data_IF_953902219481
#
_entry.id   IF_953902219481
#
_cell.length_a   1.000
_cell.length_b   1.000
_cell.length_c   1.000
_cell.angle_alpha   90.00
_cell.angle_beta   90.00
_cell.angle_gamma   90.00
#
_symmetry.space_group_name_H-M   'P 1'
#
loop_
_entity.id
_entity.type
_entity.pdbx_description
1 polymer ?
#
# COMPACT_ATOMS: atom_id res chain seq x y z
N UNK A 1 4.55 11.88 32.71
CA UNK A 1 5.60 11.98 32.04
C UNK A 1 5.62 12.69 30.78
N UNK A 2 6.21 13.78 30.67
CA UNK A 2 5.56 14.06 29.07
C UNK A 2 7.10 13.64 27.99
N UNK A 3 7.26 13.36 26.70
CA UNK A 3 7.80 12.53 26.02
C UNK A 3 7.56 13.85 24.82
N UNK A 4 8.58 14.83 25.53
CA UNK A 4 9.30 15.49 24.14
C UNK A 4 9.91 15.29 22.61
N UNK A 5 8.82 14.57 22.20
CA UNK A 5 9.45 14.57 20.25
C UNK A 5 9.77 16.04 19.48
N UNK A 6 10.67 16.07 19.44
CA UNK A 6 11.58 17.24 18.30
C UNK A 6 11.07 17.78 17.02
N UNK A 7 10.71 18.22 16.63
CA UNK A 7 10.27 18.97 15.40
C UNK A 7 11.35 18.67 14.53
N UNK A 8 11.10 17.76 12.99
CA UNK A 8 12.05 17.60 12.09
C UNK A 8 11.87 19.35 11.06
N UNK A 9 12.52 19.86 10.82
CA UNK A 9 12.45 20.92 9.53
C UNK A 9 13.04 20.25 8.13
N UNK A 10 12.54 19.91 7.17
CA UNK A 10 12.71 19.89 5.92
C UNK A 10 12.16 21.07 5.25
N UNK A 11 13.54 21.21 4.82
CA UNK A 11 13.68 22.17 3.13
C UNK A 11 14.08 21.72 1.99
N UNK A 12 12.97 22.47 1.24
CA UNK A 12 12.91 22.43 -0.09
C UNK A 12 13.28 23.42 -0.78
N UNK A 13 14.37 23.44 -1.43
CA UNK A 13 14.72 24.37 -2.58
C UNK A 13 14.38 23.86 -4.19
N UNK A 14 13.85 24.93 -4.45
CA UNK A 14 13.66 24.61 -6.39
C UNK A 14 15.18 25.55 -6.37
N UNK A 15 15.88 24.51 -8.09
CA UNK A 15 16.92 25.11 -8.53
C UNK A 15 16.54 26.01 -9.58
N UNK A 16 15.11 26.02 -9.74
CA UNK A 16 14.82 27.00 -11.23
C UNK A 16 14.60 29.07 -10.44
N UNK A 17 15.19 29.36 -11.79
CA UNK A 17 15.50 30.86 -11.92
C UNK A 17 13.89 31.41 -11.02
N UNK A 18 12.77 30.91 -10.77
CA UNK A 18 11.46 31.41 -10.49
C UNK A 18 10.76 30.68 -9.53
N UNK A 19 12.18 29.63 -9.25
CA UNK A 19 11.30 28.46 -7.88
C UNK A 19 11.08 29.04 -7.03
N UNK A 20 10.62 28.79 -5.78
CA UNK A 20 10.27 28.86 -4.27
C UNK A 20 10.56 27.98 -3.22
N UNK A 21 11.68 28.13 -3.23
CA UNK A 21 11.41 27.50 -1.59
C UNK A 21 10.77 27.35 -0.46
N UNK A 22 10.38 26.52 0.48
CA UNK A 22 9.93 26.45 1.62
C UNK A 22 10.65 25.10 2.67
N UNK A 23 10.23 25.66 3.99
CA UNK A 23 10.61 24.87 4.68
C UNK A 23 9.25 24.36 5.74
N UNK A 24 9.54 23.34 6.21
CA UNK A 24 8.34 22.16 6.82
C UNK A 24 8.78 21.57 7.86
N UNK A 25 8.46 22.23 8.93
CA UNK A 25 7.92 21.79 10.22
C UNK A 25 7.21 20.53 11.02
N UNK A 26 7.62 19.37 10.72
CA UNK A 26 6.43 18.73 10.98
C UNK A 26 7.31 17.47 12.61
N UNK A 27 6.58 17.29 13.32
CA UNK A 27 6.58 15.61 13.93
C UNK A 27 6.94 14.83 13.23
N UNK A 28 8.03 14.01 13.26
CA UNK A 28 8.20 12.73 12.48
C UNK A 28 7.85 11.72 13.39
N UNK A 29 5.86 11.60 13.72
CA UNK A 29 4.84 10.87 13.75
C UNK A 29 4.28 10.48 12.44
N UNK A 30 4.36 9.58 11.91
CA UNK A 30 3.41 8.82 11.18
C UNK A 30 2.45 7.87 11.45
N UNK A 31 1.33 8.33 11.48
CA UNK A 31 0.11 7.60 11.83
C UNK A 31 0.30 6.01 10.68
N UNK A 32 0.30 4.88 11.33
CA UNK A 32 0.58 3.66 10.43
C UNK A 32 0.32 2.46 11.16
N UNK A 33 -1.18 2.76 11.04
CA UNK A 33 -2.25 1.48 11.18
C UNK A 33 -2.47 0.84 9.88
N UNK A 34 -2.62 2.57 8.97
CA UNK A 34 -3.00 1.98 7.86
C UNK A 34 -2.52 3.17 6.73
N UNK A 35 -2.36 2.64 5.57
CA UNK A 35 -1.71 3.63 4.11
C UNK A 35 -2.39 3.43 3.01
N UNK A 36 -2.62 4.14 2.05
CA UNK A 36 -2.85 4.39 1.14
C UNK A 36 -1.77 3.11 -0.09
N UNK A 37 -2.08 2.37 -1.10
CA UNK A 37 -1.57 1.40 -1.94
C UNK A 37 -0.27 2.75 -2.60
N UNK A 38 -0.67 4.02 -2.77
CA UNK A 38 0.13 4.83 -3.50
C UNK A 38 1.46 5.16 -2.57
N UNK A 39 1.11 5.31 -1.51
CA UNK A 39 1.96 5.89 -0.29
C UNK A 39 3.16 4.38 0.51
N UNK A 40 2.48 3.79 0.25
CA UNK A 40 3.13 2.37 0.60
C UNK A 40 3.99 2.21 -0.69
N UNK A 41 3.94 2.76 -1.88
CA UNK A 41 5.31 2.44 -2.84
C UNK A 41 6.55 3.00 -2.53
N UNK A 42 7.29 2.35 -2.42
CA UNK A 42 8.87 2.11 -2.20
C UNK A 42 8.80 1.81 -0.45
N UNK A 43 7.90 1.22 0.13
CA UNK A 43 8.48 0.49 1.92
C UNK A 43 8.53 -0.48 1.46
N UNK A 44 8.66 -1.30 2.51
CA UNK A 44 8.47 -2.90 2.65
C UNK A 44 8.59 -2.78 4.18
N UNK A 45 7.29 -3.56 4.16
CA UNK A 45 6.39 -4.26 5.77
C UNK A 45 6.47 -5.19 5.70
N UNK A 46 6.74 -6.00 7.08
CA UNK A 46 6.35 -7.07 7.67
C UNK A 46 5.43 -7.93 7.84
N UNK A 47 4.22 -7.21 8.14
CA UNK A 47 2.94 -7.27 8.00
C UNK A 47 2.21 -6.76 7.83
N UNK A 48 1.27 -7.18 6.92
CA UNK A 48 0.37 -6.31 5.72
C UNK A 48 -0.98 -7.08 6.05
N UNK A 49 -1.86 -6.00 6.17
CA UNK A 49 -3.42 -5.66 5.88
C UNK A 49 -3.74 -5.03 4.60
N UNK A 50 -4.20 -5.85 3.68
CA UNK A 50 -4.91 -5.05 2.58
C UNK A 50 -6.54 -5.18 2.66
N UNK A 51 -6.57 -3.97 2.35
CA UNK A 51 -8.24 -3.82 2.56
C UNK A 51 -8.79 -3.59 1.35
N UNK A 52 -9.68 -4.50 0.26
CA UNK A 52 -10.58 -3.91 -1.26
C UNK A 52 -11.91 -4.71 -0.92
N UNK A 53 -12.08 -3.66 0.15
CA UNK A 53 -13.41 -3.13 0.13
C UNK A 53 -14.03 -2.62 -1.07
N UNK A 54 -13.46 -1.67 -1.50
CA UNK A 54 -13.39 -1.10 -2.85
C UNK A 54 -12.56 -1.54 -3.92
N UNK A 55 -12.73 -1.40 -4.97
CA UNK A 55 -12.27 -2.39 -5.77
C UNK A 55 -10.93 -1.07 -6.40
N UNK A 56 -9.89 -2.02 -6.46
CA UNK A 56 -8.83 -1.37 -7.14
C UNK A 56 -8.89 -0.22 -8.22
N UNK A 57 -8.30 0.75 -7.97
CA UNK A 57 -9.33 2.02 -8.88
C UNK A 57 -7.92 1.98 -10.47
N UNK A 58 -6.72 1.64 -10.23
CA UNK A 58 -5.85 1.86 -11.20
C UNK A 58 -5.12 0.16 -11.35
N UNK A 59 -4.46 -0.08 -12.71
CA UNK A 59 -3.79 -1.06 -12.74
C UNK A 59 -2.51 -1.14 -11.83
N UNK A 60 -2.26 -2.37 -11.32
CA UNK A 60 -1.17 -2.90 -10.57
C UNK A 60 -1.12 -2.29 -9.30
N UNK A 61 -2.37 -1.66 -8.64
CA UNK A 61 -2.14 -1.12 -7.34
C UNK A 61 -2.25 -2.46 -6.54
N UNK A 62 -2.89 -3.67 -6.87
CA UNK A 62 -3.01 -4.82 -5.80
C UNK A 62 -1.63 -5.26 -5.83
N UNK A 63 -0.88 -5.69 -7.07
CA UNK A 63 0.85 -5.80 -7.20
C UNK A 63 1.32 -5.30 -6.69
N UNK A 64 0.98 -3.97 -6.65
CA UNK A 64 2.48 -2.77 -5.47
C UNK A 64 2.12 -3.62 -4.10
N UNK A 65 0.83 -3.40 -3.75
CA UNK A 65 0.47 -3.23 -2.36
C UNK A 65 0.81 -4.80 -1.72
N UNK A 66 0.79 -5.86 -2.71
CA UNK A 66 1.57 -7.38 -2.46
C UNK A 66 2.88 -7.45 -2.56
N UNK A 67 3.71 -6.71 -3.34
CA UNK A 67 5.27 -6.85 -3.76
C UNK A 67 5.21 -6.14 -2.60
N UNK A 68 4.85 -5.44 -1.59
CA UNK A 68 5.72 -4.15 -0.18
C UNK A 68 5.92 -5.67 1.14
N UNK A 69 5.45 -6.45 0.49
CA UNK A 69 5.49 -7.67 1.70
C UNK A 69 6.73 -8.64 1.72
N UNK A 70 7.74 -8.65 2.77
CA UNK A 70 8.39 -9.48 2.77
C UNK A 70 8.21 -11.29 3.35
N UNK A 71 7.35 -11.37 3.77
CA UNK A 71 7.33 -13.00 4.06
C UNK A 71 5.52 -13.18 3.63
N UNK A 72 4.97 -14.04 2.95
CA UNK A 72 3.62 -14.34 2.50
C UNK A 72 2.71 -14.58 3.49
N UNK A 73 3.79 -15.59 4.66
CA UNK A 73 2.45 -15.87 6.47
C UNK A 73 1.59 -14.77 6.64
N UNK A 74 2.33 -13.51 7.17
CA UNK A 74 2.22 -12.25 7.17
C UNK A 74 0.99 -11.49 6.39
N UNK A 75 0.33 -11.65 4.89
CA UNK A 75 -0.55 -11.04 4.32
C UNK A 75 -1.70 -11.51 4.68
N UNK A 76 -2.95 -10.43 4.89
CA UNK A 76 -4.19 -10.95 5.62
C UNK A 76 -4.86 -9.66 4.32
N UNK A 77 -5.81 -10.41 3.71
CA UNK A 77 -6.59 -9.35 2.79
C UNK A 77 -8.23 -9.49 2.78
N UNK A 78 -8.70 -8.21 3.14
CA UNK A 78 -9.95 -8.06 3.59
C UNK A 78 -10.56 -7.56 2.65
N UNK A 79 -11.48 -8.42 2.40
CA UNK A 79 -12.65 -8.54 0.78
C UNK A 79 -13.80 -8.73 0.97
N UNK A 80 -14.66 -7.85 1.57
CA UNK A 80 -16.03 -7.74 2.16
C UNK A 80 -16.73 -8.25 0.38
N UNK A 81 -17.92 -8.93 0.46
CA UNK A 81 -19.10 -8.51 -0.71
C UNK A 81 -18.53 -8.68 -2.01
N UNK A 82 -17.29 -9.29 -2.25
CA UNK A 82 -16.38 -9.76 -3.56
C UNK A 82 -16.98 -11.10 -3.87
N UNK A 83 -17.49 -11.67 -5.17
CA UNK A 83 -18.05 -12.60 -5.83
C UNK A 83 -17.15 -13.72 -5.38
N UNK A 84 -17.53 -14.79 -5.01
CA UNK A 84 -16.45 -16.18 -4.71
C UNK A 84 -16.97 -16.97 -5.72
N UNK A 85 -15.94 -17.99 -6.22
CA UNK A 85 -15.48 -18.72 -7.24
C UNK A 85 -16.54 -20.21 -6.69
N UNK A 86 -16.51 -21.34 -7.01
CA UNK A 86 -17.40 -22.44 -6.99
C UNK A 86 -16.35 -23.22 -5.77
N UNK A 87 -15.28 -22.95 -5.54
CA UNK A 87 -14.02 -23.18 -4.93
C UNK A 87 -14.12 -22.81 -3.29
N UNK A 88 -14.57 -21.45 -3.16
CA UNK A 88 -15.13 -20.76 -1.96
C UNK A 88 -13.92 -19.47 -2.48
N UNK A 89 -13.12 -19.77 -3.45
CA UNK A 89 -12.29 -18.28 -3.53
C UNK A 89 -12.76 -16.87 -3.23
N UNK A 90 -12.17 -15.89 -3.04
CA UNK A 90 -12.70 -14.47 -3.43
C UNK A 90 -11.87 -14.04 -4.88
N UNK A 91 -13.41 -13.42 -6.09
CA UNK A 91 -12.69 -13.18 -6.79
C UNK A 91 -12.46 -11.42 -6.73
N UNK A 92 -11.29 -11.22 -7.21
CA UNK A 92 -11.16 -9.82 -7.07
C UNK A 92 -10.87 -9.13 -8.80
N UNK A 93 -11.96 -8.11 -9.30
CA UNK A 93 -11.47 -7.37 -10.68
C UNK A 93 -10.28 -7.01 -10.59
N UNK A 94 -9.37 -7.49 -11.18
CA UNK A 94 -8.26 -7.19 -11.71
C UNK A 94 -8.33 -6.46 -13.04
N UNK A 95 -8.22 -4.79 -13.26
CA UNK A 95 -7.89 -3.75 -14.54
C UNK A 95 -7.14 -4.95 -15.89
N UNK A 96 -6.07 -5.62 -15.59
CA UNK A 96 -5.21 -6.36 -15.87
C UNK A 96 -5.54 -7.62 -16.92
N UNK A 97 -6.56 -8.64 -16.13
CA UNK A 97 -6.50 -9.52 -15.99
C UNK A 97 -8.24 -10.00 -15.47
N UNK A 98 -9.37 -10.84 -15.96
CA UNK A 98 -10.42 -11.17 -16.01
C UNK A 98 -10.37 -12.67 -15.54
N UNK A 99 -10.52 -12.93 -14.23
CA UNK A 99 -10.66 -14.15 -13.47
C UNK A 99 -9.10 -14.62 -12.64
N UNK A 100 -8.51 -13.85 -12.33
CA UNK A 100 -7.39 -14.08 -11.65
C UNK A 100 -7.83 -14.07 -9.98
N UNK A 101 -7.43 -15.02 -9.62
CA UNK A 101 -8.11 -15.84 -7.96
C UNK A 101 -6.69 -14.42 -7.45
N UNK A 102 -7.00 -14.58 -6.03
CA UNK A 102 -5.84 -13.93 -5.39
C UNK A 102 -4.57 -15.20 -4.91
N UNK A 103 -5.40 -16.51 -4.94
CA UNK A 103 -4.31 -17.33 -4.99
C UNK A 103 -3.80 -17.33 -5.88
N UNK A 104 -4.22 -17.46 -7.41
CA UNK A 104 -2.78 -17.56 -8.57
C UNK A 104 -2.11 -16.26 -8.81
N UNK A 105 -2.69 -14.87 -8.07
CA UNK A 105 -1.68 -14.24 -7.89
C UNK A 105 -0.63 -14.10 -6.85
N UNK A 106 -0.83 -14.96 -6.09
CA UNK A 106 0.03 -15.24 -4.99
C UNK A 106 1.37 -16.17 -5.51
N UNK A 107 0.53 -17.31 -6.56
CA UNK A 107 1.25 -18.24 -6.65
C UNK A 107 2.38 -18.36 -8.00
N UNK A 108 1.91 -17.06 -8.71
CA UNK A 108 2.82 -16.37 -9.57
C UNK A 108 3.90 -15.94 -9.62
N UNK A 109 3.30 -14.76 -8.12
CA UNK A 109 4.45 -13.88 -7.77
C UNK A 109 5.55 -14.51 -7.38
N UNK A 110 5.64 -15.74 -7.04
CA UNK A 110 6.78 -16.09 -5.72
C UNK A 110 7.50 -17.44 -6.42
N UNK A 111 7.09 -17.54 -7.57
CA UNK A 111 8.07 -18.63 -8.80
C UNK A 111 9.30 -17.81 -9.56
#
# INVERSE_FOLDING_TARGET
MTIGISRVCNSYVDERPDGVSFERFQFPVREAFAMTITKAQGQTCERLGIDLSDEPFAHGQLYTALSRATNSKFIRVFAPNKPTDKDGNVLINNVVARGLTLINLYFEIFK
#
